data_IF_739946603902
#
_entry.id   IF_739946603902
#
_cell.length_a   1.000
_cell.length_b   1.000
_cell.length_c   1.000
_cell.angle_alpha   90.00
_cell.angle_beta   90.00
_cell.angle_gamma   90.00
#
_symmetry.space_group_name_H-M   'P 1'
#
loop_
_entity.id
_entity.type
_entity.pdbx_description
1 polymer ?
#
# COMPACT_ATOMS: atom_id res chain seq x y z
N UNK A 1 -21.88 -7.30 3.30
CA UNK A 1 -21.68 -6.59 1.90
C UNK A 1 -20.16 -6.61 1.21
N UNK A 2 -19.98 -7.11 0.40
CA UNK A 2 -18.76 -6.94 -0.41
C UNK A 2 -18.10 -5.43 -0.92
N UNK A 3 -17.16 -4.72 -0.79
CA UNK A 3 -17.25 -3.76 -1.38
C UNK A 3 -15.28 -3.94 -2.41
N UNK A 4 -14.92 -3.80 -3.05
CA UNK A 4 -14.00 -4.11 -3.97
C UNK A 4 -12.99 -2.87 -4.00
N UNK A 5 -11.64 -3.07 -3.54
CA UNK A 5 -11.05 -1.83 -3.64
C UNK A 5 -9.63 -1.98 -3.95
N UNK A 6 -9.07 -1.16 -3.78
CA UNK A 6 -7.20 -0.72 -4.30
C UNK A 6 -6.57 -0.27 -2.70
N UNK A 7 -6.09 -0.82 -2.52
CA UNK A 7 -4.58 -0.09 -1.97
C UNK A 7 -3.24 0.25 -2.22
N UNK A 8 -3.06 1.11 -2.23
CA UNK A 8 -1.56 2.07 -2.82
C UNK A 8 -0.64 2.55 -1.84
N UNK A 9 0.19 1.33 -0.96
CA UNK A 9 0.93 1.42 -0.33
C UNK A 9 2.31 2.03 -1.03
N UNK A 10 2.93 3.26 -0.25
CA UNK A 10 4.09 3.69 -0.55
C UNK A 10 5.08 3.59 0.34
N UNK A 11 6.25 2.33 0.18
CA UNK A 11 7.24 2.18 1.20
C UNK A 11 8.49 2.12 0.54
N UNK A 12 9.55 2.00 1.69
CA UNK A 12 10.48 1.40 0.78
C UNK A 12 11.20 0.39 1.75
N UNK A 13 12.79 0.02 1.37
CA UNK A 13 13.22 -1.29 1.47
C UNK A 13 14.08 -1.00 3.11
N UNK A 14 14.22 0.08 3.66
CA UNK A 14 14.20 0.67 4.90
C UNK A 14 13.69 1.86 4.84
N UNK A 15 13.56 2.58 6.69
CA UNK A 15 12.79 3.91 6.70
C UNK A 15 13.69 5.07 6.41
N UNK A 16 15.05 4.49 6.00
CA UNK A 16 15.92 5.47 5.45
C UNK A 16 16.31 5.84 3.81
N UNK A 17 15.62 4.40 3.29
CA UNK A 17 15.64 4.30 1.42
C UNK A 17 15.09 5.12 0.51
N UNK A 18 15.86 6.17 0.12
CA UNK A 18 16.01 6.66 -1.28
C UNK A 18 16.37 6.41 -2.44
N UNK A 19 15.56 7.03 -3.77
CA UNK A 19 16.00 6.59 -4.56
C UNK A 19 16.74 7.73 -4.69
N UNK A 20 18.03 7.04 -6.07
CA UNK A 20 19.32 7.20 -6.77
C UNK A 20 19.29 6.76 -7.90
N UNK A 21 20.11 7.43 -8.60
CA UNK A 21 20.50 6.94 -10.18
C UNK A 21 20.58 5.52 -10.15
N UNK A 22 21.47 5.07 -9.63
CA UNK A 22 21.62 3.64 -9.75
C UNK A 22 20.90 2.47 -9.27
N UNK A 23 20.58 3.34 -8.19
CA UNK A 23 18.66 2.30 -7.76
C UNK A 23 17.33 3.34 -7.55
N UNK A 24 16.94 3.42 -8.39
CA UNK A 24 15.56 4.71 -9.02
C UNK A 24 14.62 3.85 -7.72
N UNK A 25 14.38 2.75 -7.17
CA UNK A 25 13.29 2.32 -7.02
C UNK A 25 13.33 1.40 -5.36
N UNK A 26 13.80 1.92 -4.90
CA UNK A 26 14.06 1.44 -3.57
C UNK A 26 13.39 2.26 -2.69
N UNK A 27 12.11 3.07 -2.91
CA UNK A 27 11.09 3.78 -2.39
C UNK A 27 9.95 3.53 -3.37
N UNK A 28 8.87 2.86 -3.94
CA UNK A 28 8.27 2.92 -4.50
C UNK A 28 6.51 2.68 -3.91
N UNK A 29 5.47 2.20 -4.76
CA UNK A 29 3.87 2.56 -4.74
C UNK A 29 3.59 1.03 -5.17
N UNK A 30 3.56 0.51 -4.09
CA UNK A 30 2.98 -1.14 -4.05
C UNK A 30 1.39 -0.67 -4.07
N UNK A 31 0.31 -1.71 -5.48
CA UNK A 31 -0.90 -1.78 -5.59
C UNK A 31 -1.33 -3.01 -5.03
N UNK A 32 -1.95 -3.30 -4.18
CA UNK A 32 -2.97 -4.65 -4.18
C UNK A 32 -4.45 -4.36 -4.18
N UNK A 33 -4.87 -5.30 -4.86
CA UNK A 33 -6.46 -5.47 -4.63
C UNK A 33 -6.87 -6.08 -3.27
N UNK A 34 -7.95 -5.14 -2.75
CA UNK A 34 -8.37 -5.24 -1.34
C UNK A 34 -9.97 -5.37 -1.39
N UNK A 35 -10.49 -6.34 -0.21
CA UNK A 35 -12.50 -6.87 -0.59
C UNK A 35 -12.42 -6.35 1.04
N UNK A 36 -13.19 -5.68 1.24
CA UNK A 36 -13.97 -5.90 2.63
C UNK A 36 -14.88 -6.86 2.10
N UNK A 37 -14.68 -7.34 3.62
CA UNK A 37 -16.07 -8.46 4.35
C UNK A 37 -15.81 -7.98 5.83
N UNK A 38 -17.45 -8.11 5.41
CA UNK A 38 -18.32 -7.89 6.61
C UNK A 38 -17.93 -6.52 7.78
N UNK A 39 -17.47 -5.74 7.06
CA UNK A 39 -17.23 -3.86 7.51
C UNK A 39 -15.89 -3.89 7.85
N UNK A 40 -15.16 -5.25 8.11
CA UNK A 40 -13.76 -4.98 8.43
C UNK A 40 -12.59 -5.28 6.86
N UNK A 41 -11.40 -4.62 7.09
CA UNK A 41 -10.24 -4.46 5.84
C UNK A 41 -8.82 -5.28 6.52
N UNK A 42 -9.19 -6.30 6.39
CA UNK A 42 -7.99 -7.23 6.39
C UNK A 42 -7.08 -6.67 5.88
N UNK A 43 -6.19 -5.81 6.55
CA UNK A 43 -4.43 -5.08 6.01
C UNK A 43 -3.42 -5.11 6.65
N UNK A 44 -2.65 -5.87 6.27
CA UNK A 44 -1.31 -5.50 7.06
C UNK A 44 -0.58 -3.93 6.51
N UNK A 45 -0.63 -3.08 7.40
CA UNK A 45 0.27 -2.16 7.06
C UNK A 45 1.23 -2.12 7.26
N UNK A 46 2.81 -1.96 6.26
CA UNK A 46 4.11 -1.94 6.65
C UNK A 46 4.75 -1.12 7.89
N UNK A 47 5.53 -1.11 8.26
CA UNK A 47 6.19 -0.02 9.47
C UNK A 47 6.78 1.20 8.21
N UNK A 48 6.48 2.28 8.77
CA UNK A 48 6.98 3.59 8.08
C UNK A 48 6.99 3.79 6.61
N UNK A 49 5.19 3.53 6.47
CA UNK A 49 4.53 3.28 5.26
C UNK A 49 3.30 4.47 5.12
N UNK A 50 3.07 5.17 3.68
CA UNK A 50 1.78 5.57 3.49
C UNK A 50 1.00 5.06 2.89
N UNK A 51 -0.34 4.20 3.06
CA UNK A 51 -1.33 3.77 2.35
C UNK A 51 -2.48 4.67 2.31
N UNK A 52 -2.82 4.39 1.28
CA UNK A 52 -4.34 4.85 0.62
C UNK A 52 -5.00 3.74 0.31
N UNK A 53 -5.94 3.90 0.86
CA UNK A 53 -7.27 2.92 0.49
C UNK A 53 -8.45 3.49 -0.34
N UNK A 54 -8.79 2.67 -1.56
CA UNK A 54 -9.86 3.73 -2.19
C UNK A 54 -11.01 2.55 -2.39
N UNK A 55 -12.03 2.95 -1.78
CA UNK A 55 -13.28 1.74 -2.30
C UNK A 55 -14.32 1.73 -3.12
N UNK A 56 -14.55 0.58 -3.53
CA UNK A 56 -15.60 1.23 -5.48
C UNK A 56 -16.72 0.62 -4.22
N UNK A 57 -17.46 1.50 -4.88
CA UNK A 57 -19.28 1.06 -4.64
C UNK A 57 -19.91 0.10 -5.00
#
# INVERSE_FOLDING_TARGET
RQAPGTASTLAGDTFMAINAWDTPNRVRLHMQSVHLSDGLLPCHLPPHSLTRIVLTR
#
